data_IF_098299085044
#
_entry.id   IF_098299085044
#
_cell.length_a   1.000
_cell.length_b   1.000
_cell.length_c   1.000
_cell.angle_alpha   90.00
_cell.angle_beta   90.00
_cell.angle_gamma   90.00
#
_symmetry.space_group_name_H-M   'P 1'
#
loop_
_entity.id
_entity.type
_entity.pdbx_description
1 polymer ?
#
# COMPACT_ATOMS: atom_id res chain seq x y z
N UNK A 1 -11.05 4.54 -21.02
CA UNK A 1 -11.43 4.51 -19.53
C UNK A 1 -11.72 6.30 -19.89
N UNK A 2 -11.07 6.92 -20.37
CA UNK A 2 -11.63 8.48 -20.11
C UNK A 2 -12.77 8.96 -20.78
N UNK A 3 -13.05 8.10 -21.85
CA UNK A 3 -14.72 8.52 -22.65
C UNK A 3 -15.73 7.78 -21.86
N UNK A 4 -15.79 6.78 -21.03
CA UNK A 4 -16.48 6.44 -20.06
C UNK A 4 -16.39 7.06 -19.23
N UNK A 5 -15.49 7.17 -18.10
CA UNK A 5 -15.81 8.37 -17.39
C UNK A 5 -16.41 9.59 -17.49
N UNK A 6 -16.59 10.23 -18.27
CA UNK A 6 -16.58 11.54 -18.68
C UNK A 6 -18.41 11.57 -19.49
N UNK A 7 -18.64 10.34 -19.80
CA UNK A 7 -19.88 9.68 -20.29
C UNK A 7 -20.80 9.66 -18.79
N UNK A 8 -20.12 8.91 -17.89
CA UNK A 8 -20.74 8.65 -16.53
C UNK A 8 -21.30 10.24 -15.54
N UNK A 9 -19.63 10.85 -15.69
CA UNK A 9 -19.74 12.27 -15.26
C UNK A 9 -21.13 13.23 -15.78
N UNK A 10 -21.10 13.02 -16.86
CA UNK A 10 -22.26 13.76 -17.29
C UNK A 10 -23.31 13.83 -17.22
N UNK A 11 -23.72 12.17 -17.74
CA UNK A 11 -25.65 11.88 -17.32
C UNK A 11 -25.78 12.31 -15.88
N UNK A 12 -24.63 11.64 -14.54
CA UNK A 12 -25.02 11.84 -13.67
C UNK A 12 -25.52 13.52 -13.44
N UNK A 13 -24.23 13.98 -14.10
CA UNK A 13 -24.51 15.90 -13.55
C UNK A 13 -25.73 16.45 -14.17
N UNK A 14 -26.05 16.01 -15.35
CA UNK A 14 -27.49 16.62 -16.02
C UNK A 14 -28.36 16.15 -15.16
N UNK A 15 -28.74 15.26 -14.02
CA UNK A 15 -30.16 14.59 -13.36
C UNK A 15 -29.47 15.86 -12.12
N UNK A 16 -28.53 15.99 -11.90
CA UNK A 16 -28.65 17.09 -10.72
C UNK A 16 -28.88 18.47 -10.69
N UNK A 17 -28.07 18.78 -12.25
CA UNK A 17 -28.12 19.54 -12.63
C UNK A 17 -30.67 20.13 -13.33
N UNK A 18 -30.92 18.53 -13.65
CA UNK A 18 -32.15 18.90 -13.62
C UNK A 18 -33.04 19.05 -12.24
N UNK A 19 -32.99 19.03 -11.44
CA UNK A 19 -33.23 19.19 -9.76
C UNK A 19 -32.61 20.54 -9.34
N UNK A 20 -32.68 20.99 -9.78
CA UNK A 20 -31.42 22.50 -9.34
C UNK A 20 -30.64 22.12 -8.36
N UNK A 21 -30.06 21.38 -7.81
CA UNK A 21 -28.99 21.22 -7.44
C UNK A 21 -27.30 20.98 -7.72
N UNK A 22 -26.81 22.26 -7.28
CA UNK A 22 -25.34 22.30 -7.97
C UNK A 22 -24.61 21.83 -6.92
N UNK A 23 -23.76 20.70 -8.00
CA UNK A 23 -22.36 19.24 -7.44
C UNK A 23 -21.03 19.82 -8.06
N UNK A 24 -20.21 19.83 -7.29
CA UNK A 24 -18.66 19.69 -8.08
C UNK A 24 -18.44 18.38 -8.98
N UNK A 25 -18.33 18.73 -10.33
CA UNK A 25 -17.90 17.32 -10.76
C UNK A 25 -16.89 16.18 -10.56
N UNK A 26 -15.78 16.68 -9.03
CA UNK A 26 -14.78 16.11 -8.47
C UNK A 26 -15.50 15.36 -7.76
N UNK A 27 -16.56 15.15 -7.40
CA UNK A 27 -17.18 14.54 -5.99
C UNK A 27 -17.72 12.90 -6.55
N UNK A 28 -18.37 13.48 -8.43
CA UNK A 28 -18.37 12.41 -8.97
C UNK A 28 -17.46 11.38 -9.81
N UNK A 29 -16.17 12.16 -9.60
CA UNK A 29 -15.26 11.57 -9.94
C UNK A 29 -14.71 10.27 -9.69
N UNK A 30 -14.68 11.39 -7.84
CA UNK A 30 -13.80 9.62 -6.97
C UNK A 30 -14.51 9.08 -6.65
N UNK A 31 -15.97 8.94 -6.76
CA UNK A 31 -16.99 7.83 -6.91
C UNK A 31 -16.68 6.77 -8.08
N UNK A 32 -16.64 7.38 -9.49
CA UNK A 32 -16.16 6.97 -10.51
C UNK A 32 -15.09 5.99 -10.42
N UNK A 33 -13.88 6.71 -10.27
CA UNK A 33 -12.78 6.01 -9.92
C UNK A 33 -12.50 4.88 -9.19
N UNK A 34 -13.30 4.84 -8.17
CA UNK A 34 -13.51 3.87 -7.11
C UNK A 34 -14.25 2.55 -7.94
N UNK A 35 -15.32 2.51 -8.95
CA UNK A 35 -15.91 1.97 -9.96
C UNK A 35 -14.93 1.47 -10.49
N UNK A 36 -13.94 1.68 -10.75
CA UNK A 36 -12.74 1.58 -12.03
C UNK A 36 -11.80 1.06 -11.40
N UNK A 37 -11.57 0.49 -10.53
CA UNK A 37 -10.42 0.02 -9.64
C UNK A 37 -10.05 -1.07 -10.04
N UNK A 38 -10.72 -2.41 -10.66
CA UNK A 38 -10.27 -3.74 -10.86
C UNK A 38 -9.88 -3.75 -12.87
N UNK A 39 -9.25 -4.39 -13.06
CA UNK A 39 -8.91 -4.66 -14.21
C UNK A 39 -9.12 -6.31 -14.38
N UNK A 40 -9.27 -7.06 -15.49
CA UNK A 40 -9.39 -8.28 -15.87
C UNK A 40 -8.36 -8.52 -16.89
N UNK A 41 -7.15 -9.89 -16.77
CA UNK A 41 -6.32 -10.22 -17.68
C UNK A 41 -6.48 -10.90 -18.52
N UNK A 42 -6.68 -10.04 -19.78
CA UNK A 42 -6.47 -11.05 -21.00
C UNK A 42 -5.48 -11.33 -21.01
N UNK A 43 -4.37 -11.28 -21.33
CA UNK A 43 -2.94 -12.02 -21.12
C UNK A 43 -2.13 -11.92 -20.49
N UNK A 44 -1.50 -12.67 -20.03
CA UNK A 44 -0.61 -12.74 -18.35
C UNK A 44 0.75 -12.48 -18.50
N UNK A 45 1.40 -12.65 -19.93
CA UNK A 45 2.69 -12.60 -20.16
C UNK A 45 3.50 -13.28 -19.58
N UNK A 46 4.55 -13.24 -18.81
CA UNK A 46 5.69 -13.40 -17.87
C UNK A 46 5.23 -13.39 -16.29
N UNK A 47 3.88 -13.02 -15.98
CA UNK A 47 3.43 -12.43 -14.99
C UNK A 47 2.78 -13.91 -13.85
N UNK A 48 2.44 -13.90 -12.93
CA UNK A 48 1.95 -14.93 -12.11
C UNK A 48 0.22 -14.64 -12.25
N UNK A 49 -0.17 -14.25 -13.18
CA UNK A 49 -1.63 -13.79 -13.29
C UNK A 49 -2.22 -14.58 -13.95
N UNK A 50 -3.30 -15.29 -13.91
CA UNK A 50 -4.56 -16.00 -14.35
C UNK A 50 -5.47 -15.10 -15.94
N UNK A 51 -5.26 -15.49 -16.59
CA UNK A 51 -6.54 -15.23 -17.78
C UNK A 51 -8.06 -15.23 -17.23
N UNK A 52 -8.81 -14.16 -17.53
CA UNK A 52 -9.73 -13.65 -16.92
C UNK A 52 -9.57 -13.53 -15.10
N UNK A 53 -8.56 -13.10 -14.64
CA UNK A 53 -8.26 -13.08 -13.19
C UNK A 53 -8.78 -11.52 -13.18
N UNK A 54 -9.68 -11.37 -12.00
CA UNK A 54 -10.00 -9.82 -11.58
C UNK A 54 -8.59 -9.32 -10.47
N UNK A 55 -7.50 -8.13 -10.61
CA UNK A 55 -7.21 -7.58 -10.07
C UNK A 55 -7.28 -6.54 -9.95
N UNK A 56 -6.94 -5.86 -8.59
CA UNK A 56 -6.70 -4.43 -8.42
C UNK A 56 -5.65 -3.85 -9.80
N UNK A 57 -6.23 -2.24 -10.00
CA UNK A 57 -5.18 -1.59 -11.12
C UNK A 57 -4.08 -1.38 -10.85
N UNK A 58 -3.60 -0.59 -9.63
CA UNK A 58 -2.86 -0.77 -8.77
C UNK A 58 -1.83 -1.69 -8.51
N UNK A 59 -1.91 -3.21 -7.96
CA UNK A 59 -1.15 -4.01 -8.31
C UNK A 59 -1.37 -4.63 -9.26
N UNK A 60 -1.70 -4.40 -10.59
CA UNK A 60 -1.99 -4.95 -11.68
C UNK A 60 -0.77 -3.94 -12.10
N UNK A 61 -0.38 -2.83 -12.06
CA UNK A 61 0.50 -1.64 -12.30
C UNK A 61 2.10 -1.91 -12.02
N UNK A 62 2.02 -2.34 -10.39
CA UNK A 62 3.18 -2.33 -9.74
C UNK A 62 3.82 -3.81 -9.75
N UNK A 63 2.97 -4.90 -10.45
CA UNK A 63 3.54 -6.32 -10.90
C UNK A 63 3.89 -5.98 -12.40
N UNK A 64 3.27 -5.64 -13.31
CA UNK A 64 3.79 -5.26 -14.69
C UNK A 64 5.72 -4.30 -14.50
N UNK A 65 5.55 -3.36 -13.56
CA UNK A 65 6.73 -2.70 -13.32
C UNK A 65 7.57 -3.62 -12.57
N UNK A 66 7.76 -4.28 -12.21
CA UNK A 66 8.28 -5.42 -11.89
C UNK A 66 8.97 -6.45 -13.01
N UNK A 67 8.09 -6.64 -13.67
CA UNK A 67 7.99 -7.69 -14.66
C UNK A 67 9.24 -7.44 -15.94
N UNK A 68 8.68 -5.89 -15.88
CA UNK A 68 9.52 -4.95 -17.16
C UNK A 68 10.73 -4.89 -16.80
N UNK A 69 10.77 -4.68 -15.10
CA UNK A 69 12.46 -4.15 -14.77
C UNK A 69 13.10 -5.98 -14.86
N UNK A 70 12.86 -7.08 -14.71
CA UNK A 70 13.21 -8.10 -15.42
C UNK A 70 12.78 -8.33 -16.61
N UNK A 71 12.95 -7.64 -17.49
CA UNK A 71 12.95 -7.85 -18.93
C UNK A 71 11.91 -9.07 -19.32
N UNK A 72 10.58 -9.34 -18.99
CA UNK A 72 9.86 -9.80 -18.94
C UNK A 72 8.90 -9.68 -19.53
N UNK A 73 8.03 -9.93 -20.38
CA UNK A 73 6.67 -9.95 -20.82
C UNK A 73 5.79 -9.41 -19.89
N UNK A 74 5.18 -8.00 -20.27
CA UNK A 74 4.30 -7.54 -19.33
C UNK A 74 3.07 -7.72 -19.51
N UNK A 75 2.08 -8.44 -18.93
CA UNK A 75 0.55 -8.72 -18.69
C UNK A 75 0.00 -7.57 -19.06
N UNK A 76 -1.48 -8.12 -20.16
CA UNK A 76 -1.87 -7.31 -20.62
C UNK A 76 -3.84 -7.06 -19.62
N UNK A 77 -4.55 -6.73 -19.45
CA UNK A 77 -5.52 -6.70 -19.05
C UNK A 77 -6.66 -5.48 -19.62
N UNK A 78 -7.99 -5.78 -19.53
CA UNK A 78 -9.03 -4.72 -20.04
C UNK A 78 -9.73 -4.31 -18.25
N UNK A 79 -9.69 -2.40 -18.35
CA UNK A 79 -10.66 -2.08 -17.06
C UNK A 79 -11.87 -3.00 -16.68
N UNK A 80 -12.52 -2.90 -16.02
CA UNK A 80 -13.94 -3.45 -15.76
C UNK A 80 -14.43 -2.70 -15.00
N UNK A 81 -16.02 -2.27 -15.62
CA UNK A 81 -16.91 -1.38 -14.86
C UNK A 81 -17.47 -2.14 -13.64
N UNK A 82 -17.29 -1.76 -12.12
CA UNK A 82 -18.16 -2.42 -10.70
C UNK A 82 -19.62 -1.47 -10.72
N UNK A 83 -20.46 -2.07 -10.16
CA UNK A 83 -20.81 -1.38 -9.11
C UNK A 83 -20.58 -1.04 -8.03
N UNK A 84 -21.38 0.12 -7.13
CA UNK A 84 -20.75 0.99 -6.15
C UNK A 84 -20.95 -0.22 -4.85
N UNK A 85 -21.82 -1.15 -4.98
CA UNK A 85 -22.20 -2.61 -4.14
C UNK A 85 -20.56 -3.52 -4.36
N UNK A 86 -20.14 -3.75 -5.40
CA UNK A 86 -19.38 -5.12 -6.07
C UNK A 86 -18.51 -4.37 -5.57
N UNK A 87 -17.97 -3.45 -5.72
CA UNK A 87 -16.67 -2.46 -5.30
C UNK A 87 -16.00 -2.24 -3.85
N UNK A 88 -17.22 -2.08 -3.37
CA UNK A 88 -17.29 -1.92 -1.17
C UNK A 88 -17.07 -3.57 -1.01
N UNK A 89 -17.55 -4.31 -1.77
CA UNK A 89 -17.81 -5.86 -1.23
C UNK A 89 -16.29 -6.18 -1.62
N UNK A 90 -15.00 -6.08 -2.52
CA UNK A 90 -14.05 -6.47 -2.84
C UNK A 90 -12.86 -5.64 -2.82
N UNK A 91 -13.08 -5.00 -2.02
CA UNK A 91 -11.90 -4.11 -1.40
C UNK A 91 -11.01 -4.94 -0.67
N UNK A 92 -9.66 -4.64 -0.42
CA UNK A 92 -8.42 -5.38 0.69
C UNK A 92 -8.79 -5.64 1.67
N UNK A 93 -9.70 -4.78 2.91
CA UNK A 93 -10.23 -5.34 4.25
C UNK A 93 -11.01 -6.16 3.96
N UNK A 94 -10.95 -7.15 4.73
CA UNK A 94 -11.98 -7.90 5.00
C UNK A 94 -12.77 -7.90 5.93
N UNK A 95 -12.44 -6.77 7.33
CA UNK A 95 -12.91 -6.12 8.30
C UNK A 95 -13.56 -4.66 7.86
N UNK A 96 -13.33 -4.25 6.98
CA UNK A 96 -14.25 -2.91 5.80
C UNK A 96 -15.46 -3.63 5.58
N UNK A 97 -15.18 -4.86 4.36
CA UNK A 97 -16.02 -5.45 3.27
C UNK A 97 -17.09 -6.16 4.47
N UNK A 98 -16.93 -7.11 5.69
CA UNK A 98 -17.80 -7.65 6.31
C UNK A 98 -18.66 -6.60 6.67
N UNK A 99 -18.22 -5.55 7.20
CA UNK A 99 -18.44 -4.25 7.96
C UNK A 99 -20.20 -3.52 7.16
N UNK A 100 -19.63 -3.97 5.79
CA UNK A 100 -20.81 -3.15 4.78
C UNK A 100 -21.94 -4.06 4.81
N UNK A 101 -22.00 -5.65 4.01
CA UNK A 101 -22.72 -6.32 3.64
C UNK A 101 -22.04 -7.70 3.90
N UNK A 102 -23.14 -8.58 3.81
CA UNK A 102 -22.65 -10.33 3.43
C UNK A 102 -21.57 -10.66 4.58
N UNK A 103 -21.50 -10.27 5.47
CA UNK A 103 -20.78 -10.68 6.84
C UNK A 103 -20.30 -11.92 7.09
N UNK A 104 -21.16 -13.18 6.93
CA UNK A 104 -20.73 -14.60 7.28
C UNK A 104 -20.23 -15.00 5.68
N UNK A 105 -20.39 -14.65 4.80
CA UNK A 105 -19.65 -14.84 3.38
C UNK A 105 -18.01 -14.34 3.43
N UNK A 106 -17.83 -13.40 3.80
CA UNK A 106 -16.85 -12.50 3.89
C UNK A 106 -15.61 -13.42 4.77
N UNK A 107 -16.22 -13.37 6.03
CA UNK A 107 -15.28 -14.40 7.37
C UNK A 107 -14.98 -15.04 6.76
N UNK A 108 -16.06 -16.24 6.15
CA UNK A 108 -15.92 -17.51 6.34
C UNK A 108 -14.95 -17.79 4.80
N UNK A 109 -14.37 -16.59 4.04
CA UNK A 109 -13.66 -16.50 2.58
C UNK A 109 -12.16 -16.18 3.33
N UNK A 110 -12.63 -14.92 4.14
CA UNK A 110 -11.25 -14.47 5.01
C UNK A 110 -10.50 -16.14 5.80
N UNK A 111 -11.05 -16.27 6.46
CA UNK A 111 -10.81 -17.43 7.15
C UNK A 111 -9.97 -18.73 6.47
N UNK A 112 -10.63 -19.27 5.73
CA UNK A 112 -10.65 -20.30 4.28
C UNK A 112 -9.33 -20.04 3.77
N UNK A 113 -9.07 -18.22 3.52
CA UNK A 113 -7.82 -17.90 2.68
C UNK A 113 -6.56 -17.42 3.65
N UNK A 114 -7.25 -17.56 5.22
CA UNK A 114 -5.71 -17.34 6.08
C UNK A 114 -5.80 -15.58 5.86
N UNK A 115 -6.69 -14.80 5.24
CA UNK A 115 -6.13 -13.22 5.00
C UNK A 115 -5.69 -12.65 6.32
N UNK A 116 -5.12 -11.73 6.24
CA UNK A 116 -5.02 -10.71 7.34
C UNK A 116 -4.95 -9.26 6.93
N UNK A 117 -5.38 -8.53 7.59
CA UNK A 117 -5.89 -6.98 7.59
C UNK A 117 -4.99 -6.56 8.25
N UNK A 118 -4.02 -5.65 7.17
CA UNK A 118 -2.95 -4.91 7.75
C UNK A 118 -3.84 -3.33 8.52
N UNK A 119 -4.82 -2.70 8.05
CA UNK A 119 -5.17 -1.60 8.93
C UNK A 119 -5.48 -0.54 8.37
N UNK A 120 -4.94 -0.55 7.10
CA UNK A 120 -4.77 0.70 6.17
C UNK A 120 -5.82 1.40 6.27
N UNK A 121 -6.77 1.08 5.98
CA UNK A 121 -8.11 1.83 5.72
C UNK A 121 -9.10 2.78 6.62
N UNK A 122 -9.88 3.81 6.49
CA UNK A 122 -10.44 4.37 7.99
C UNK A 122 -11.40 3.50 8.61
N UNK A 123 -12.06 3.15 7.83
CA UNK A 123 -13.07 1.66 8.83
C UNK A 123 -12.75 0.85 9.71
N UNK A 124 -11.37 0.23 8.98
CA UNK A 124 -10.76 -0.36 10.09
C UNK A 124 -10.02 -0.15 11.24
N UNK A 125 -9.71 1.30 11.31
CA UNK A 125 -8.92 1.76 12.36
C UNK A 125 -10.17 2.07 13.55
N UNK A 126 -11.28 2.57 13.13
CA UNK A 126 -12.69 2.90 13.16
C UNK A 126 -12.85 1.78 14.11
N UNK A 127 -13.18 0.94 13.70
CA UNK A 127 -13.81 -0.77 14.29
C UNK A 127 -13.02 -0.91 15.34
N UNK A 128 -11.62 -0.87 15.31
CA UNK A 128 -10.23 -1.33 16.24
C UNK A 128 -9.98 -0.38 16.99
N UNK A 129 -10.77 0.99 16.81
CA UNK A 129 -10.09 2.01 18.01
C UNK A 129 -8.95 2.93 17.80
N UNK A 130 -8.45 2.47 16.73
CA UNK A 130 -6.98 2.99 16.43
C UNK A 130 -7.07 4.40 15.45
N UNK A 131 -5.88 5.34 15.86
CA UNK A 131 -6.24 6.43 14.84
C UNK A 131 -6.25 6.20 13.88
N UNK A 132 -7.35 6.99 12.85
CA UNK A 132 -7.89 6.56 11.83
C UNK A 132 -6.63 7.75 10.84
N UNK A 133 -6.49 7.04 9.46
CA UNK A 133 -4.70 7.47 8.48
C UNK A 133 -5.55 8.77 8.02
N UNK A 134 -6.07 9.29 8.29
CA UNK A 134 -6.47 10.68 7.89
C UNK A 134 -6.47 11.91 8.56
N UNK A 135 -6.47 13.12 8.12
CA UNK A 135 -6.56 14.72 9.30
C UNK A 135 -4.95 14.13 10.03
N UNK A 136 -5.53 14.53 10.85
CA UNK A 136 -4.56 14.89 12.45
C UNK A 136 -3.78 13.37 12.62
N UNK A 137 -4.12 12.13 12.24
CA UNK A 137 -3.87 10.81 12.87
C UNK A 137 -2.77 10.77 11.52
N UNK A 138 -2.91 11.30 10.04
CA UNK A 138 -1.79 11.22 9.12
C UNK A 138 -0.16 11.62 8.92
N UNK A 139 -0.90 12.96 9.70
CA UNK A 139 0.27 13.56 9.77
C UNK A 139 0.88 12.95 11.10
N UNK A 140 0.47 12.61 12.34
CA UNK A 140 1.38 11.93 13.68
C UNK A 140 1.74 10.80 12.68
N UNK A 141 0.89 9.93 11.88
CA UNK A 141 1.40 8.95 12.01
C UNK A 141 2.85 9.06 10.85
N UNK A 142 3.01 9.91 10.07
CA UNK A 142 4.22 10.58 9.26
C UNK A 142 5.33 11.08 10.73
N UNK A 143 4.87 11.69 11.52
CA UNK A 143 5.82 11.49 12.46
C UNK A 143 6.66 10.90 13.05
N UNK A 144 5.83 9.56 13.51
CA UNK A 144 6.01 8.71 14.09
C UNK A 144 7.20 7.89 12.99
N UNK A 145 6.45 7.78 12.18
CA UNK A 145 7.21 7.21 11.05
C UNK A 145 9.36 8.21 10.74
N UNK A 146 8.88 9.22 10.44
CA UNK A 146 10.30 10.19 10.54
C UNK A 146 11.13 9.82 11.72
N UNK A 147 10.35 9.92 12.72
CA UNK A 147 10.88 9.90 14.31
C UNK A 147 11.78 8.45 14.34
N UNK A 148 11.36 6.90 14.31
CA UNK A 148 11.60 5.90 13.95
C UNK A 148 12.71 5.27 13.11
N UNK A 149 12.66 6.52 11.91
CA UNK A 149 13.88 6.44 10.79
C UNK A 149 15.43 6.84 11.23
N UNK A 150 14.72 7.91 12.11
CA UNK A 150 15.91 8.84 12.67
C UNK A 150 16.62 7.81 13.95
N UNK A 151 15.43 7.42 14.50
CA UNK A 151 16.07 6.34 15.68
C UNK A 151 16.77 5.34 14.97
N UNK A 152 16.21 5.02 14.01
CA UNK A 152 16.95 3.79 12.83
C UNK A 152 18.75 4.05 12.39
N UNK A 153 18.56 5.36 11.69
CA UNK A 153 19.89 6.09 11.57
C UNK A 153 21.25 6.33 12.85
N UNK A 154 20.45 6.60 13.96
CA UNK A 154 21.35 7.16 15.18
C UNK A 154 21.69 5.81 15.69
N UNK A 155 21.24 4.90 15.54
CA UNK A 155 21.48 3.37 15.93
C UNK A 155 22.32 2.84 15.33
N UNK A 156 22.17 3.18 13.80
CA UNK A 156 23.58 2.58 12.39
C UNK A 156 25.12 3.60 13.26
N UNK A 157 24.46 4.80 13.25
CA UNK A 157 25.94 5.81 13.30
C UNK A 157 26.37 4.98 14.89
N UNK A 158 26.04 4.88 15.81
CA UNK A 158 25.94 4.70 17.03
C UNK A 158 27.10 3.21 17.36
N UNK A 159 26.55 2.30 16.24
CA UNK A 159 26.85 1.16 15.81
C UNK A 159 28.47 1.07 15.50
N UNK A 160 28.61 2.08 14.53
CA UNK A 160 29.24 2.65 13.85
C UNK A 160 30.54 3.10 14.31
N UNK A 161 30.27 3.65 15.48
CA UNK A 161 31.12 4.88 16.51
C UNK A 161 31.29 3.65 16.89
N UNK A 162 31.01 2.58 17.98
CA UNK A 162 31.44 1.75 18.83
C UNK A 162 32.38 0.88 18.01
N UNK A 163 31.88 0.53 16.83
CA UNK A 163 32.97 -0.61 16.11
C UNK A 163 33.98 0.11 15.49
N UNK A 164 34.39 1.50 15.74
CA UNK A 164 35.76 2.37 15.01
C UNK A 164 36.28 2.43 16.62
N UNK A 165 35.52 2.36 17.69
CA UNK A 165 36.34 2.62 19.35
C UNK A 165 36.85 1.58 19.71
N UNK A 166 36.24 0.53 19.10
CA UNK A 166 36.25 -1.05 19.67
C UNK A 166 37.92 -1.15 18.90
N UNK A 167 37.38 -0.91 17.75
CA UNK A 167 38.86 -0.87 16.60
C UNK A 167 39.83 -0.48 17.23
N UNK A 168 39.99 0.81 17.52
CA UNK A 168 40.87 1.78 17.91
C UNK A 168 41.41 1.01 19.39
N UNK A 169 40.51 1.14 20.45
CA UNK A 169 41.63 0.11 21.64
C UNK A 169 41.87 -0.76 21.40
N UNK A 170 41.44 -1.81 20.37
CA UNK A 170 42.43 -3.37 20.01
C UNK A 170 43.55 -2.97 19.50
N UNK A 171 43.71 -1.64 18.70
CA UNK A 171 44.65 -1.44 17.95
C UNK A 171 45.64 -0.74 19.24
N UNK A 172 45.10 0.45 19.80
CA UNK A 172 45.91 0.35 20.81
C UNK A 172 46.44 -0.36 21.84
N UNK A 173 45.86 -1.15 22.19
CA UNK A 173 46.17 -2.32 23.44
C UNK A 173 47.39 -3.40 22.70
N UNK A 174 47.10 -3.08 20.99
CA UNK A 174 48.27 -4.25 20.29
C UNK A 174 49.38 -3.70 20.40
N UNK A 175 49.16 -1.85 20.01
CA UNK A 175 50.48 -1.53 19.79
C UNK A 175 51.39 -1.09 21.13
N UNK A 176 50.61 -1.10 22.47
CA UNK A 176 51.23 -1.59 23.47
C UNK A 176 51.82 -2.54 24.17
N UNK A 177 51.37 -3.66 24.12
CA UNK A 177 51.92 -5.29 24.07
C UNK A 177 53.23 -4.91 22.98
N UNK A 178 53.48 -4.34 21.70
CA UNK A 178 54.33 -4.65 20.71
C UNK A 178 55.51 -3.97 21.54
N UNK A 179 55.23 -2.53 22.07
CA UNK A 179 56.13 -1.88 23.31
C UNK A 179 56.53 -2.04 24.70
N UNK A 180 55.95 -3.11 25.02
CA UNK A 180 56.17 -3.70 26.17
C UNK A 180 57.35 -5.14 25.56
N UNK A 181 56.88 -5.59 24.84
CA UNK A 181 57.83 -6.41 23.89
C UNK A 181 59.42 -6.13 23.65
N UNK A 182 59.09 -4.13 23.40
CA UNK A 182 61.08 -4.32 22.42
C UNK A 182 61.56 -3.21 24.12
N UNK A 183 61.26 -3.43 25.08
CA UNK A 183 61.77 -2.73 26.52
C UNK A 183 62.45 -4.12 27.22
N UNK A 184 62.01 -5.32 26.44
CA UNK A 184 62.69 -6.58 27.03
C UNK A 184 64.44 -6.88 26.84
N UNK A 185 64.72 -6.57 25.60
CA UNK A 185 66.47 -6.98 25.00
C UNK A 185 67.38 -5.78 25.42
#
# INVERSE_FOLDING_TARGET
VEALAAYLIREIQDVYRLQGVKINDKHIEVIVRQMLQKVEITAPGDTTFLVGELVDRLVFADTNAKTKKGGGKVASATPVLQGITKASLQTHSFISAASFQETTRVLTEAAVSGKRDRLVGLKENVIVGRLIPAGTGSTMNRMRELAAKRDEEMGKIAAKEQEKLAAQAAAAEKAALEAAATESE
#
